data_IF_475197054605
#
_entry.id   IF_475197054605
#
_cell.length_a   1.000
_cell.length_b   1.000
_cell.length_c   1.000
_cell.angle_alpha   90.00
_cell.angle_beta   90.00
_cell.angle_gamma   90.00
#
_symmetry.space_group_name_H-M   'P 1'
#
loop_
_entity.id
_entity.type
_entity.pdbx_description
1 polymer ?
#
# COMPACT_ATOMS: atom_id res chain seq x y z
N UNK A 1 -17.27 -0.29 -11.14
CA UNK A 1 -16.63 -0.96 -12.44
C UNK A 1 -16.72 -2.96 -12.26
N UNK A 2 -16.87 -3.44 -13.34
CA UNK A 2 -16.80 -4.85 -13.36
C UNK A 2 -15.11 -4.94 -13.43
N UNK A 3 -14.57 -5.91 -12.65
CA UNK A 3 -13.33 -6.45 -12.52
C UNK A 3 -12.79 -6.69 -13.92
N UNK A 4 -11.95 -6.52 -14.38
CA UNK A 4 -11.17 -6.71 -15.49
C UNK A 4 -9.88 -7.74 -15.12
N UNK A 5 -10.01 -9.04 -15.50
CA UNK A 5 -9.07 -10.14 -15.65
C UNK A 5 -8.68 -10.18 -16.70
N UNK A 6 -7.40 -10.25 -17.05
CA UNK A 6 -6.48 -10.95 -18.22
C UNK A 6 -6.38 -12.11 -17.98
N UNK A 7 -6.44 -12.67 -19.68
CA UNK A 7 -5.81 -14.05 -19.84
C UNK A 7 -5.05 -14.62 -19.73
N UNK A 8 -4.31 -13.79 -19.46
CA UNK A 8 -2.91 -13.93 -18.50
C UNK A 8 -2.43 -14.56 -17.37
N UNK A 9 -3.96 -14.40 -16.49
CA UNK A 9 -4.08 -15.14 -15.28
C UNK A 9 -4.20 -17.02 -15.49
N UNK A 10 -4.45 -17.18 -16.78
CA UNK A 10 -4.28 -18.75 -16.58
C UNK A 10 -3.22 -19.22 -16.84
N UNK A 11 -1.95 -18.44 -17.67
CA UNK A 11 -0.47 -18.97 -17.46
C UNK A 11 -0.18 -18.80 -15.83
N UNK A 12 -0.88 -18.36 -14.88
CA UNK A 12 -0.35 -18.13 -13.41
C UNK A 12 -0.38 -19.87 -13.15
N UNK A 13 -1.36 -20.55 -13.66
CA UNK A 13 -2.10 -21.87 -12.90
C UNK A 13 -1.87 -23.25 -14.13
N UNK A 14 -1.08 -22.70 -14.86
CA UNK A 14 -0.36 -23.60 -15.82
C UNK A 14 -1.16 -23.68 -17.49
N UNK A 15 -2.47 -23.09 -17.61
CA UNK A 15 -3.61 -23.41 -18.01
C UNK A 15 -3.25 -22.41 -19.35
N UNK A 16 -4.08 -22.69 -20.11
CA UNK A 16 -3.88 -22.02 -21.90
C UNK A 16 -4.48 -20.79 -22.13
N UNK A 17 -4.08 -19.69 -22.75
CA UNK A 17 -4.69 -18.06 -22.71
C UNK A 17 -6.02 -18.61 -23.15
N UNK A 18 -6.25 -19.40 -24.24
CA UNK A 18 -7.97 -19.80 -24.68
C UNK A 18 -8.75 -20.28 -23.52
N UNK A 19 -7.89 -20.61 -22.36
CA UNK A 19 -9.19 -21.14 -21.07
C UNK A 19 -10.67 -19.94 -20.78
N UNK A 20 -11.40 -20.34 -20.93
CA UNK A 20 -12.14 -19.15 -19.80
C UNK A 20 -11.85 -18.74 -18.46
N UNK A 21 -11.82 -17.64 -18.43
CA UNK A 21 -11.05 -16.74 -17.38
C UNK A 21 -11.62 -16.97 -15.86
N UNK A 22 -12.81 -17.37 -15.86
CA UNK A 22 -13.51 -18.29 -14.95
C UNK A 22 -12.96 -19.36 -14.64
N UNK A 23 -12.30 -19.81 -15.06
CA UNK A 23 -11.79 -21.30 -15.03
C UNK A 23 -10.51 -20.91 -14.53
N UNK A 24 -9.75 -20.24 -14.73
CA UNK A 24 -8.42 -19.94 -14.41
C UNK A 24 -8.51 -19.12 -13.34
N UNK A 25 -9.37 -18.30 -12.85
CA UNK A 25 -9.59 -17.82 -11.70
C UNK A 25 -10.32 -18.71 -10.47
N UNK A 26 -11.08 -19.79 -10.88
CA UNK A 26 -11.31 -20.68 -9.83
C UNK A 26 -10.10 -21.96 -9.44
N UNK A 27 -9.24 -22.10 -10.73
CA UNK A 27 -7.88 -22.57 -10.30
C UNK A 27 -7.21 -21.84 -9.26
N UNK A 28 -6.73 -20.41 -9.26
CA UNK A 28 -6.39 -19.81 -8.73
C UNK A 28 -6.57 -19.80 -7.18
N UNK A 29 -8.05 -19.46 -7.21
CA UNK A 29 -8.66 -19.38 -5.82
C UNK A 29 -8.50 -20.93 -5.14
N UNK A 30 -8.12 -22.02 -5.46
CA UNK A 30 -7.82 -23.61 -5.32
C UNK A 30 -6.22 -23.36 -5.02
N UNK A 31 -5.29 -22.49 -5.62
CA UNK A 31 -4.12 -23.39 -5.20
C UNK A 31 -3.92 -22.31 -4.19
N UNK A 32 -4.72 -21.14 -3.97
CA UNK A 32 -3.89 -19.79 -2.59
C UNK A 32 -5.05 -20.50 -1.45
N UNK A 33 -5.90 -21.15 -1.43
CA UNK A 33 -6.85 -22.32 -0.39
C UNK A 33 -5.60 -22.89 0.19
N UNK A 34 -4.92 -23.76 -0.57
CA UNK A 34 -4.22 -24.91 -0.45
C UNK A 34 -2.54 -24.53 0.36
N UNK A 35 -1.90 -23.46 -0.27
CA UNK A 35 -0.80 -22.91 0.57
C UNK A 35 -0.90 -21.52 0.43
N UNK A 36 -1.49 -20.66 -0.05
CA UNK A 36 -1.74 -19.05 -0.38
C UNK A 36 -1.38 -18.79 -1.56
N UNK A 37 -0.85 -19.67 -2.34
CA UNK A 37 0.18 -19.06 -3.06
C UNK A 37 -0.83 -19.84 -4.91
N UNK A 38 -0.74 -18.66 -5.96
CA UNK A 38 -0.69 -19.26 -6.64
C UNK A 38 0.09 -18.70 -7.63
N UNK A 39 1.01 -19.33 -8.25
CA UNK A 39 1.85 -18.62 -9.09
C UNK A 39 2.83 -19.91 -10.12
N UNK A 40 2.96 -19.59 -11.19
CA UNK A 40 3.28 -20.27 -12.25
C UNK A 40 5.08 -20.99 -11.91
N UNK A 41 5.14 -22.38 -12.32
CA UNK A 41 6.27 -23.16 -12.10
C UNK A 41 7.68 -22.35 -11.51
N UNK A 42 7.81 -21.25 -12.78
CA UNK A 42 9.17 -20.28 -13.10
C UNK A 42 9.05 -19.02 -11.67
N UNK A 43 8.64 -19.18 -11.14
CA UNK A 43 8.11 -18.53 -9.94
C UNK A 43 8.59 -19.06 -8.32
N UNK A 44 9.29 -20.10 -8.45
CA UNK A 44 9.78 -20.77 -7.29
C UNK A 44 8.33 -20.20 -6.23
N UNK A 45 7.24 -21.52 -6.54
CA UNK A 45 6.28 -21.46 -5.51
C UNK A 45 6.31 -21.80 -4.00
N UNK A 46 7.27 -22.55 -3.96
CA UNK A 46 8.00 -23.10 -2.68
C UNK A 46 8.11 -21.98 -1.45
N UNK A 47 9.54 -21.38 -2.32
CA UNK A 47 10.03 -19.86 -1.72
C UNK A 47 8.61 -19.04 -1.39
N UNK A 48 7.66 -19.18 -2.37
CA UNK A 48 6.56 -17.95 -2.32
C UNK A 48 5.68 -18.83 -1.13
N UNK A 49 5.30 -20.09 -0.61
CA UNK A 49 4.64 -20.34 0.55
C UNK A 49 5.27 -20.02 1.37
N UNK A 50 6.96 -19.96 1.79
CA UNK A 50 7.27 -19.63 2.45
C UNK A 50 7.01 -18.85 3.41
N UNK A 51 7.46 -17.67 2.49
CA UNK A 51 6.84 -16.30 2.86
C UNK A 51 5.39 -15.89 3.23
N UNK A 52 4.19 -16.78 2.78
CA UNK A 52 3.23 -16.85 3.26
C UNK A 52 2.88 -17.76 4.57
N UNK A 53 3.78 -18.51 5.25
CA UNK A 53 4.09 -19.15 6.12
C UNK A 53 4.49 -17.80 7.32
N UNK A 54 5.96 -17.05 6.75
CA UNK A 54 6.48 -16.25 7.73
C UNK A 54 5.49 -14.77 8.02
N UNK A 55 4.83 -14.60 7.09
CA UNK A 55 3.74 -13.69 7.29
C UNK A 55 2.51 -14.03 8.33
N UNK A 56 2.22 -15.36 8.06
CA UNK A 56 1.50 -16.09 8.94
C UNK A 56 1.73 -16.21 10.23
N UNK A 57 3.04 -16.24 10.67
CA UNK A 57 3.57 -16.49 12.08
C UNK A 57 3.70 -14.87 12.43
N UNK A 58 3.78 -13.64 11.86
CA UNK A 58 3.49 -12.53 12.17
C UNK A 58 2.18 -11.74 12.15
N UNK A 59 1.19 -12.60 12.20
CA UNK A 59 -0.37 -12.83 12.29
C UNK A 59 -0.76 -11.87 10.96
N UNK A 60 -0.37 -11.89 9.58
CA UNK A 60 -0.85 -11.77 8.52
C UNK A 60 -1.23 -12.84 7.39
N UNK A 61 -2.59 -12.95 7.57
CA UNK A 61 -3.17 -13.96 6.40
C UNK A 61 -2.98 -13.80 5.45
N UNK A 62 -1.39 -13.65 4.55
CA UNK A 62 -1.38 -13.72 2.78
C UNK A 62 -1.58 -14.46 2.17
N UNK A 63 -2.16 -14.11 0.77
CA UNK A 63 -2.16 -14.58 -0.97
C UNK A 63 -1.48 -14.20 -1.41
N UNK A 64 -0.57 -15.04 -2.46
CA UNK A 64 0.19 -14.42 -3.24
C UNK A 64 -0.41 -14.93 -4.58
N UNK A 65 -0.97 -13.76 -5.71
CA UNK A 65 -0.81 -14.67 -7.67
C UNK A 65 -0.38 -14.26 -7.96
N UNK A 66 0.92 -14.48 -8.70
CA UNK A 66 1.78 -14.51 -9.70
C UNK A 66 1.28 -14.74 -11.21
N UNK A 67 1.84 -13.56 -11.54
CA UNK A 67 1.37 -13.53 -13.43
C UNK A 67 2.86 -13.69 -13.66
N UNK A 68 3.20 -13.90 -14.35
CA UNK A 68 4.43 -14.77 -15.32
C UNK A 68 4.61 -12.83 -16.35
N UNK A 69 4.06 -12.82 -16.82
CA UNK A 69 3.64 -11.43 -17.66
C UNK A 69 3.08 -10.22 -16.98
N UNK A 70 3.71 -8.58 -17.07
CA UNK A 70 2.87 -8.01 -16.85
C UNK A 70 1.75 -7.36 -17.40
N UNK A 71 0.83 -7.23 -17.36
CA UNK A 71 -0.16 -6.68 -18.34
C UNK A 71 -0.05 -5.25 -18.63
N UNK A 72 -0.65 -4.49 -19.76
CA UNK A 72 -0.45 -3.39 -20.03
C UNK A 72 -0.21 -1.92 -18.96
N UNK A 73 -1.04 -2.10 -18.15
CA UNK A 73 -1.38 -1.21 -16.99
C UNK A 73 -1.27 -2.23 -15.46
N UNK A 74 -1.61 -1.60 -14.45
CA UNK A 74 -1.77 -2.24 -13.05
C UNK A 74 -2.89 -2.39 -12.76
N UNK A 75 -4.14 -1.82 -12.95
CA UNK A 75 -5.26 -2.16 -12.41
C UNK A 75 -6.14 -3.61 -12.42
N UNK A 76 -5.51 -4.86 -13.79
CA UNK A 76 -5.90 -6.03 -13.39
C UNK A 76 -5.37 -6.75 -12.32
N UNK A 77 -3.93 -6.64 -11.85
CA UNK A 77 -3.25 -6.91 -10.40
C UNK A 77 -4.52 -6.48 -9.29
N UNK A 78 -4.49 -5.72 -9.56
CA UNK A 78 -5.67 -4.79 -8.32
C UNK A 78 -7.37 -5.42 -8.41
N UNK A 79 -7.37 -5.77 -9.81
CA UNK A 79 -8.86 -6.56 -9.79
C UNK A 79 -8.34 -8.00 -9.24
N UNK A 80 -7.72 -9.07 -9.69
CA UNK A 80 -7.04 -9.87 -9.39
C UNK A 80 -7.12 -10.02 -7.54
N UNK A 81 -6.38 -9.35 -7.37
CA UNK A 81 -6.62 -9.34 -5.93
C UNK A 81 -7.41 -9.11 -4.94
N UNK A 82 -8.21 -8.12 -5.57
CA UNK A 82 -9.56 -7.91 -5.16
C UNK A 82 -10.42 -9.25 -5.37
N UNK A 83 -10.29 -9.88 -6.34
CA UNK A 83 -11.74 -11.27 -6.55
C UNK A 83 -11.46 -12.06 -5.20
N UNK A 84 -9.56 -12.61 -5.24
CA UNK A 84 -9.34 -13.40 -4.24
C UNK A 84 -9.70 -12.88 -2.79
N UNK A 85 -9.41 -11.66 -2.47
CA UNK A 85 -9.86 -10.73 -1.23
C UNK A 85 -11.27 -10.86 -1.15
N UNK A 86 -12.22 -10.85 -1.94
CA UNK A 86 -13.54 -11.37 -1.97
C UNK A 86 -13.89 -12.95 -1.32
N UNK A 87 -13.10 -13.46 -2.31
CA UNK A 87 -13.70 -14.92 -1.37
C UNK A 87 -12.61 -15.51 -0.36
N UNK A 88 -11.48 -14.96 0.15
CA UNK A 88 -11.20 -15.10 1.54
C UNK A 88 -11.33 -13.52 2.24
N UNK A 89 -12.56 -13.69 3.24
CA UNK A 89 -12.30 -12.15 3.85
C UNK A 89 -11.55 -12.22 5.00
N UNK A 90 -10.80 -10.92 5.17
CA UNK A 90 -9.72 -10.57 5.98
C UNK A 90 -8.43 -11.00 5.95
N UNK A 91 -8.19 -12.22 4.91
CA UNK A 91 -6.99 -12.36 3.98
C UNK A 91 -6.22 -10.46 3.16
N UNK A 92 -5.01 -10.74 3.66
CA UNK A 92 -4.31 -9.24 2.67
C UNK A 92 -4.02 -9.93 1.30
N UNK A 93 -4.08 -9.63 0.17
CA UNK A 93 -3.94 -10.14 -1.10
C UNK A 93 -2.78 -9.21 -1.89
N UNK A 94 -1.84 -9.97 -1.94
CA UNK A 94 -0.55 -9.30 -3.01
C UNK A 94 -0.41 -10.21 -4.18
N UNK A 95 -1.34 -9.34 -5.69
CA UNK A 95 -0.82 -10.12 -6.74
C UNK A 95 0.13 -9.25 -7.49
N UNK A 96 1.09 -9.75 -8.03
CA UNK A 96 2.57 -9.45 -8.70
C UNK A 96 2.62 -9.98 -10.15
N UNK A 97 2.92 -8.87 -10.75
CA UNK A 97 4.03 -9.50 -12.10
C UNK A 97 5.26 -9.03 -12.47
N UNK A 98 6.13 -9.12 -13.40
CA UNK A 98 7.70 -8.35 -13.35
C UNK A 98 7.96 -6.87 -13.09
N UNK A 99 6.67 -5.92 -13.44
CA UNK A 99 6.43 -4.63 -13.59
C UNK A 99 5.01 -4.00 -12.66
N UNK A 100 4.51 -4.60 -12.44
CA UNK A 100 3.18 -4.44 -11.23
C UNK A 100 2.83 -5.15 -9.77
N UNK A 101 2.05 -4.66 -9.43
CA UNK A 101 1.77 -4.75 -7.72
C UNK A 101 0.33 -4.04 -7.74
N UNK A 102 -0.43 -5.28 -7.59
CA UNK A 102 -2.04 -4.79 -6.53
C UNK A 102 -2.10 -5.54 -5.33
N UNK A 103 -3.02 -5.08 -4.86
CA UNK A 103 -3.32 -5.29 -3.42
C UNK A 103 -4.47 -5.59 -2.92
N UNK A 104 -4.90 -6.08 -2.08
CA UNK A 104 -6.38 -5.93 -1.71
C UNK A 104 -6.06 -6.43 -0.16
N UNK A 105 -6.67 -5.34 0.93
CA UNK A 105 -6.50 -5.38 2.36
C UNK A 105 -8.06 -4.96 3.24
N UNK A 106 -8.69 -5.90 3.96
CA UNK A 106 -9.91 -5.31 4.90
C UNK A 106 -8.53 -4.53 6.02
N UNK A 107 -7.41 -5.30 6.54
CA UNK A 107 -6.69 -4.92 7.47
C UNK A 107 -5.89 -3.57 7.34
N UNK A 108 -5.17 -3.50 6.52
CA UNK A 108 -4.38 -2.60 6.38
C UNK A 108 -4.90 -1.24 5.69
N UNK A 109 -4.07 -0.39 5.79
CA UNK A 109 -5.02 1.05 5.33
C UNK A 109 -4.53 0.95 3.98
N UNK A 110 -4.97 2.30 3.37
CA UNK A 110 -4.60 2.46 1.87
C UNK A 110 -3.06 2.68 1.52
N UNK A 111 -2.41 3.40 2.48
CA UNK A 111 -1.39 4.12 2.25
C UNK A 111 -0.40 3.20 2.70
N UNK A 112 -0.58 2.17 3.61
CA UNK A 112 0.47 1.20 3.81
C UNK A 112 0.27 0.34 2.42
N UNK A 113 -0.81 0.06 2.08
CA UNK A 113 -0.36 -1.19 0.80
C UNK A 113 0.13 -0.57 -0.32
N UNK A 114 -0.22 1.19 -0.69
CA UNK A 114 0.40 1.46 -1.67
C UNK A 114 1.91 1.98 -1.68
N UNK A 115 2.47 2.39 -0.27
CA UNK A 115 3.76 1.54 -0.06
C UNK A 115 4.31 0.31 -0.18
N UNK A 116 3.39 -0.48 0.28
CA UNK A 116 3.83 -1.91 0.37
C UNK A 116 4.01 -2.47 -1.18
N UNK A 117 3.21 -1.95 -2.40
CA UNK A 117 3.05 -2.12 -3.64
C UNK A 117 3.86 -1.45 -4.53
N UNK A 118 4.97 -0.77 -4.08
CA UNK A 118 6.12 0.20 -5.07
C UNK A 118 6.97 -0.52 -4.16
N UNK A 119 7.30 -1.36 -3.62
CA UNK A 119 8.80 -1.98 -2.88
C UNK A 119 8.63 -3.31 -3.61
N UNK A 120 7.32 -3.72 -3.85
CA UNK A 120 6.91 -5.34 -4.68
C UNK A 120 6.93 -5.15 -6.20
N UNK A 121 7.42 -4.52 -6.59
CA UNK A 121 8.09 -3.97 -8.38
C UNK A 121 9.36 -4.22 -8.34
N UNK A 122 10.20 -5.29 -7.94
CA UNK A 122 11.25 -5.62 -8.15
C UNK A 122 11.82 -6.58 -9.27
N UNK A 123 10.49 -7.41 -9.78
CA UNK A 123 11.15 -8.26 -11.37
C UNK A 123 11.38 -9.65 -10.37
N UNK A 124 11.54 -9.95 -9.40
CA UNK A 124 11.31 -11.02 -8.46
C UNK A 124 10.03 -11.39 -7.58
N UNK A 125 9.29 -12.42 -7.82
CA UNK A 125 8.32 -12.84 -7.05
C UNK A 125 8.31 -12.87 -5.96
N UNK A 126 9.35 -13.12 -4.96
CA UNK A 126 9.89 -13.90 -3.88
C UNK A 126 10.33 -12.21 -2.75
N UNK A 127 11.22 -11.83 -3.66
CA UNK A 127 11.63 -11.06 -3.34
C UNK A 127 10.81 -9.54 -2.74
N UNK A 128 9.60 -9.40 -3.99
CA UNK A 128 8.65 -8.06 -3.90
C UNK A 128 7.84 -8.99 -2.96
N UNK A 129 7.74 -9.64 -2.72
CA UNK A 129 6.52 -10.50 -1.29
C UNK A 129 7.33 -9.97 -0.30
N UNK A 130 8.53 -10.64 -0.15
CA UNK A 130 9.07 -10.27 1.62
C UNK A 130 8.86 -8.89 1.58
N UNK A 131 9.35 -7.85 0.65
CA UNK A 131 9.64 -6.62 0.61
C UNK A 131 8.23 -5.86 1.10
N UNK A 132 7.05 -6.27 0.82
CA UNK A 132 5.50 -6.30 0.96
C UNK A 132 5.51 -6.39 2.28
N UNK A 133 5.49 -7.58 2.95
CA UNK A 133 5.65 -8.19 3.69
C UNK A 133 6.00 -7.47 5.22
N UNK A 134 7.68 -6.97 4.62
CA UNK A 134 8.47 -6.38 5.67
C UNK A 134 7.70 -4.73 5.56
N UNK A 135 7.22 -4.38 4.55
CA UNK A 135 6.38 -2.65 4.45
C UNK A 135 5.60 -3.01 5.72
N UNK A 136 4.37 -3.70 5.35
CA UNK A 136 3.20 -4.13 6.41
C UNK A 136 3.52 -4.42 7.74
N UNK A 137 4.45 -4.59 8.21
CA UNK A 137 5.15 -4.99 9.65
C UNK A 137 5.71 -3.44 9.72
N UNK A 138 6.20 -2.51 9.14
CA UNK A 138 6.89 -1.08 9.63
C UNK A 138 6.60 -0.14 10.03
N UNK A 139 6.24 0.13 11.53
CA UNK A 139 5.44 1.23 11.54
C UNK A 139 5.81 2.67 10.78
N UNK A 140 4.68 3.18 10.65
CA UNK A 140 5.00 4.05 9.29
C UNK A 140 4.55 5.40 10.52
N UNK A 141 5.32 6.85 10.03
CA UNK A 141 5.60 7.75 11.10
C UNK A 141 3.93 8.42 11.30
N UNK A 142 3.88 9.06 12.62
CA UNK A 142 2.99 9.07 13.38
C UNK A 142 2.39 10.76 12.86
N UNK A 143 1.63 10.81 11.42
CA UNK A 143 1.96 12.21 10.74
C UNK A 143 0.43 12.91 11.48
N UNK A 144 -0.31 12.31 11.69
CA UNK A 144 -1.23 13.34 12.40
C UNK A 144 -0.80 14.11 12.97
N UNK A 145 -0.55 13.20 15.16
CA UNK A 145 -0.11 13.88 16.13
C UNK A 145 1.42 14.77 15.42
N UNK A 146 2.09 14.48 14.93
CA UNK A 146 3.02 15.69 14.11
C UNK A 146 2.70 16.93 13.29
N UNK A 147 1.94 16.35 12.49
CA UNK A 147 1.15 17.69 11.77
C UNK A 147 -0.03 18.77 12.98
N UNK A 148 -0.42 18.09 13.82
CA UNK A 148 -1.18 18.97 15.30
C UNK A 148 -0.43 19.43 15.38
N UNK A 149 0.76 19.10 16.30
CA UNK A 149 1.69 20.07 16.81
C UNK A 149 2.32 20.87 15.75
N UNK A 150 2.67 20.67 14.66
CA UNK A 150 3.32 21.66 13.85
C UNK A 150 2.17 22.92 13.82
N UNK A 151 1.29 22.54 13.50
CA UNK A 151 0.07 23.43 13.18
C UNK A 151 -0.20 24.85 14.80
N UNK A 152 -0.11 23.97 15.79
CA UNK A 152 -0.08 24.66 16.88
C UNK A 152 0.92 25.19 17.06
N UNK A 153 1.97 24.88 16.53
CA UNK A 153 3.10 25.32 16.95
C UNK A 153 3.70 26.64 16.38
N UNK A 154 2.99 26.73 14.76
CA UNK A 154 2.76 28.20 13.86
C UNK A 154 1.66 29.30 14.57
N UNK A 155 1.04 28.20 15.03
CA UNK A 155 -0.23 29.46 15.40
C UNK A 155 0.15 30.29 16.67
N UNK A 156 0.87 29.33 17.69
CA UNK A 156 1.23 30.35 18.81
C UNK A 156 2.60 31.40 18.19
N UNK A 157 3.66 31.11 17.11
CA UNK A 157 4.07 32.02 16.81
C UNK A 157 3.87 32.95 16.08
N UNK A 158 2.51 32.72 15.33
CA UNK A 158 2.22 33.94 14.82
C UNK A 158 1.01 35.25 15.82
N UNK A 159 0.71 34.47 16.87
CA UNK A 159 0.06 35.36 17.85
C UNK A 159 1.41 35.91 18.75
N UNK A 160 2.13 35.29 18.69
CA UNK A 160 3.46 36.01 19.54
C UNK A 160 3.78 36.78 18.57
N UNK A 161 4.35 36.59 17.42
CA UNK A 161 4.83 37.92 16.32
C UNK A 161 3.45 38.97 16.21
N UNK A 162 1.96 38.92 16.37
CA UNK A 162 1.81 39.91 16.58
C UNK A 162 1.27 40.66 17.87
N UNK A 163 1.57 39.97 18.84
CA UNK A 163 1.61 40.40 20.40
C UNK A 163 2.65 41.51 19.95
N UNK A 164 4.06 41.19 19.85
CA UNK A 164 5.29 41.74 19.71
C UNK A 164 4.86 43.19 18.86
N UNK A 165 4.27 43.00 17.74
CA UNK A 165 3.93 43.74 16.85
C UNK A 165 3.01 44.91 17.05
N UNK A 166 2.07 44.69 17.86
CA UNK A 166 1.32 45.62 18.52
C UNK A 166 2.00 46.05 20.09
N UNK A 167 2.73 45.47 20.44
CA UNK A 167 3.47 46.26 21.32
C UNK A 167 4.73 47.38 20.98
N UNK A 168 5.36 46.59 20.02
CA UNK A 168 6.28 47.84 19.14
C UNK A 168 5.36 48.96 18.85
N UNK A 169 4.48 49.20 18.09
CA UNK A 169 3.49 50.19 17.76
C UNK A 169 3.12 50.98 18.81
N UNK A 170 2.54 50.50 19.93
CA UNK A 170 2.61 51.52 21.29
C UNK A 170 3.22 52.02 21.69
N UNK A 171 4.79 51.58 21.96
CA UNK A 171 5.76 52.31 22.19
C UNK A 171 6.27 53.46 21.07
N UNK A 172 6.39 53.52 20.14
CA UNK A 172 6.15 54.17 19.20
C UNK A 172 5.34 55.56 18.61
N UNK A 173 3.93 55.12 19.00
CA UNK A 173 2.89 56.00 19.72
C UNK A 173 3.46 57.12 20.85
N UNK A 174 3.94 56.63 22.02
CA UNK A 174 4.08 56.95 23.22
C UNK A 174 5.07 57.97 23.73
N UNK A 175 6.07 57.83 22.55
CA UNK A 175 7.68 58.39 22.30
C UNK A 175 6.94 59.79 21.17
N UNK A 176 5.85 59.27 20.41
CA UNK A 176 5.60 61.24 20.16
C UNK A 176 4.74 61.46 19.79
N UNK A 177 3.61 61.53 21.29
CA UNK A 177 3.33 62.28 21.90
C UNK A 177 4.07 62.93 22.37
N UNK A 178 4.56 61.94 23.19
CA UNK A 178 5.84 63.12 24.21
C UNK A 178 6.92 63.97 23.66
N UNK A 179 6.92 63.84 22.21
CA UNK A 179 7.55 64.80 21.41
C UNK A 179 7.60 65.96 20.80
N UNK A 180 5.83 65.80 20.95
CA UNK A 180 4.80 66.85 20.23
C UNK A 180 4.67 67.79 21.77
N UNK A 181 4.60 67.56 22.65
CA UNK A 181 4.48 68.55 23.94
C UNK A 181 5.49 69.51 24.15
N UNK A 182 6.20 69.62 23.42
CA UNK A 182 8.02 70.42 23.76
C UNK A 182 7.65 71.50 22.38
#
# INVERSE_FOLDING_TARGET
MPAYIPPDVCSTVGLGLATPVDQCMTQVLTDVREDGVSAPASADPAALAQVVADAKAQGIDLKLVVLPTSPPIDTPLRDIATQVGKAYPGSTVLAISPGFAGTYSPVYDRVTLEAGQDLAKTGDAVQSSKNFVTQLSTPDFPWTPFTIALVLGVAVAAVGVRVLQVRGRRGVADEKVAGTSQ
#
